data_IF_051263396530
#
_entry.id   IF_051263396530
#
_cell.length_a   1.000
_cell.length_b   1.000
_cell.length_c   1.000
_cell.angle_alpha   90.00
_cell.angle_beta   90.00
_cell.angle_gamma   90.00
#
_symmetry.space_group_name_H-M   'P 1'
#
loop_
_entity.id
_entity.type
_entity.pdbx_description
1 polymer ?
#
# COMPACT_ATOMS: atom_id res chain seq x y z
N UNK A 1 48.29 9.96 63.04
CA UNK A 1 47.72 9.04 62.05
C UNK A 1 46.84 9.90 61.14
N UNK A 2 47.67 9.53 60.39
CA UNK A 2 47.68 10.83 59.02
C UNK A 2 47.87 9.86 57.72
N UNK A 3 47.11 9.54 56.80
CA UNK A 3 47.18 8.77 55.40
C UNK A 3 45.58 9.38 54.91
N UNK A 4 45.49 9.40 53.13
CA UNK A 4 46.24 9.72 52.54
C UNK A 4 46.16 10.57 51.29
N UNK A 5 47.23 11.13 50.42
CA UNK A 5 47.36 11.48 49.19
C UNK A 5 47.00 10.58 48.15
N UNK A 6 45.96 10.47 47.18
CA UNK A 6 46.03 10.25 45.86
C UNK A 6 45.69 11.37 44.86
N UNK A 7 46.57 11.33 43.59
CA UNK A 7 46.44 11.96 42.09
C UNK A 7 45.44 11.50 41.72
N UNK A 8 44.72 12.39 40.34
CA UNK A 8 44.18 11.62 39.14
C UNK A 8 43.51 12.70 38.40
N UNK A 9 44.57 13.22 37.63
CA UNK A 9 44.21 14.17 36.34
C UNK A 9 44.71 13.17 34.89
N UNK A 10 43.11 13.28 34.11
CA UNK A 10 43.52 13.44 32.77
C UNK A 10 42.00 12.90 32.15
N UNK A 11 41.95 13.87 30.91
CA UNK A 11 41.55 13.29 29.98
C UNK A 11 40.26 13.55 29.59
N UNK A 12 39.53 14.13 28.19
CA UNK A 12 38.70 14.17 27.91
C UNK A 12 38.44 13.57 26.96
N UNK A 13 37.82 13.23 26.70
CA UNK A 13 37.23 12.49 25.04
C UNK A 13 36.13 11.94 24.55
N UNK A 14 35.69 12.96 23.39
CA UNK A 14 34.25 13.04 23.61
C UNK A 14 33.47 11.72 23.10
N UNK A 15 32.49 10.81 22.81
CA UNK A 15 32.07 10.35 22.63
C UNK A 15 31.29 10.48 21.50
N UNK A 16 31.47 10.38 20.53
CA UNK A 16 30.95 10.66 19.45
C UNK A 16 29.85 9.69 19.33
N UNK A 17 28.52 10.12 19.10
CA UNK A 17 27.48 8.49 19.27
C UNK A 17 27.85 8.12 17.42
N UNK A 18 28.48 7.29 17.32
CA UNK A 18 28.01 5.83 16.55
C UNK A 18 27.09 5.70 15.99
N UNK A 19 26.56 6.76 14.83
CA UNK A 19 25.28 6.41 14.22
C UNK A 19 25.14 4.69 13.85
N UNK A 20 24.94 3.70 14.09
CA UNK A 20 25.19 2.67 13.31
C UNK A 20 23.89 2.97 12.22
N UNK A 21 24.37 2.88 11.29
CA UNK A 21 23.86 2.79 9.83
C UNK A 21 23.21 1.60 9.85
N UNK A 22 21.66 1.74 9.24
CA UNK A 22 21.06 0.54 9.15
C UNK A 22 21.06 0.16 8.09
N UNK A 23 21.81 -1.61 8.22
CA UNK A 23 21.99 -2.11 7.34
C UNK A 23 20.81 -2.70 6.13
N UNK A 24 20.56 -2.10 4.98
CA UNK A 24 19.92 -2.40 4.35
C UNK A 24 20.50 -3.69 3.52
N UNK A 25 19.40 -4.56 4.23
CA UNK A 25 19.38 -5.53 3.14
C UNK A 25 18.73 -5.76 2.21
N UNK A 26 19.41 -5.19 0.64
CA UNK A 26 18.85 -4.57 -0.10
C UNK A 26 18.13 -5.68 -1.20
N UNK A 27 17.03 -7.21 -0.59
CA UNK A 27 16.36 -7.70 -1.43
C UNK A 27 15.37 -6.99 -1.87
N UNK A 28 15.21 -6.76 -3.75
CA UNK A 28 14.32 -5.88 -4.58
C UNK A 28 13.25 -6.58 -3.52
N UNK A 29 12.30 -5.73 -3.11
CA UNK A 29 10.62 -5.80 -2.75
C UNK A 29 9.66 -6.12 -4.04
N UNK A 30 8.95 -6.40 -3.74
CA UNK A 30 7.66 -6.58 -4.73
C UNK A 30 7.40 -5.47 -4.66
N UNK A 31 6.59 -4.99 -6.22
CA UNK A 31 5.78 -3.69 -6.38
C UNK A 31 5.03 -3.93 -6.77
N UNK A 32 3.95 -2.91 -7.17
CA UNK A 32 2.76 -2.90 -7.36
C UNK A 32 2.62 -1.39 -8.04
N UNK A 33 1.46 -1.47 -9.37
CA UNK A 33 1.02 -1.17 -10.06
C UNK A 33 -0.72 0.12 -9.03
N UNK A 34 -0.99 1.01 -8.88
CA UNK A 34 -1.63 1.96 -7.97
C UNK A 34 -2.35 2.68 -8.59
N UNK A 35 -3.74 2.94 -8.59
CA UNK A 35 -4.60 4.03 -8.66
C UNK A 35 -4.61 4.91 -7.65
N UNK A 36 -4.23 6.16 -7.37
CA UNK A 36 -4.52 7.01 -6.57
C UNK A 36 -5.88 8.17 -6.80
N UNK A 37 -6.13 8.64 -5.52
CA UNK A 37 -7.56 9.43 -5.53
C UNK A 37 -7.33 10.54 -5.32
N UNK A 38 -8.30 11.34 -5.20
CA UNK A 38 -8.60 12.97 -5.24
C UNK A 38 -8.28 13.17 -4.29
N UNK A 39 -7.86 14.62 -3.84
CA UNK A 39 -8.31 14.57 -2.45
C UNK A 39 -9.04 14.03 -0.78
N UNK A 40 -10.40 14.40 -1.73
CA UNK A 40 -11.60 14.58 -1.09
C UNK A 40 -11.79 12.82 -0.86
N UNK A 41 -11.74 11.74 -1.32
CA UNK A 41 -11.83 10.39 -1.33
C UNK A 41 -10.91 10.32 -0.48
N UNK A 42 -9.17 10.20 -0.31
CA UNK A 42 -8.08 9.81 -0.23
C UNK A 42 -8.18 10.30 1.77
N UNK A 43 -8.88 11.21 1.68
CA UNK A 43 -9.27 12.31 3.09
C UNK A 43 -10.50 11.08 4.01
N UNK A 44 -11.43 10.91 3.24
CA UNK A 44 -12.00 10.07 3.63
C UNK A 44 -11.38 8.22 3.93
N UNK A 45 -11.04 7.74 3.03
CA UNK A 45 -10.12 6.46 3.52
C UNK A 45 -8.91 6.74 4.44
N UNK A 46 -8.20 8.14 4.70
CA UNK A 46 -7.52 7.81 6.02
C UNK A 46 -8.35 8.27 7.06
N UNK A 47 -9.40 8.85 7.41
CA UNK A 47 -10.65 8.60 8.49
C UNK A 47 -10.47 7.04 9.00
N UNK A 48 -11.08 6.34 7.95
CA UNK A 48 -10.67 4.93 8.61
C UNK A 48 -9.82 4.50 8.99
N UNK A 49 -8.43 4.84 8.54
CA UNK A 49 -7.42 3.90 9.22
C UNK A 49 -7.44 5.11 10.23
N UNK A 50 -7.27 6.08 10.31
CA UNK A 50 -7.16 6.42 11.80
C UNK A 50 -7.83 6.33 13.09
N UNK A 51 -9.44 5.73 12.62
CA UNK A 51 -10.38 5.36 13.84
C UNK A 51 -9.70 3.90 14.12
N UNK A 52 -9.26 2.95 12.89
CA UNK A 52 -9.07 1.91 13.14
C UNK A 52 -7.83 1.64 14.26
N UNK A 53 -6.70 2.40 13.62
CA UNK A 53 -5.28 2.62 14.48
C UNK A 53 -6.10 3.21 15.78
N UNK A 54 -6.29 3.96 16.39
CA UNK A 54 -6.65 4.66 17.79
C UNK A 54 -7.36 3.51 18.28
N UNK A 55 -8.63 2.61 17.80
CA UNK A 55 -9.04 1.39 18.26
C UNK A 55 -7.89 0.63 18.55
N UNK A 56 -6.38 0.71 18.48
CA UNK A 56 -5.68 -0.54 18.07
C UNK A 56 -5.73 -2.14 17.36
N UNK A 57 -6.47 -1.94 16.64
CA UNK A 57 -6.93 -3.10 15.37
C UNK A 57 -5.83 -3.24 14.34
N UNK A 58 -5.81 -1.92 13.68
CA UNK A 58 -4.29 -2.28 13.04
C UNK A 58 -3.91 -0.74 12.87
N UNK A 59 -2.49 -0.52 12.48
CA UNK A 59 -1.35 0.26 11.78
C UNK A 59 -0.54 -0.08 11.12
N UNK A 60 -0.87 -0.78 10.35
CA UNK A 60 0.07 -1.25 9.27
C UNK A 60 0.48 -0.58 8.23
N UNK A 61 -0.92 -0.35 7.38
CA UNK A 61 -1.09 0.46 6.27
C UNK A 61 -0.66 2.38 6.61
N UNK A 62 -0.37 2.46 7.63
CA UNK A 62 0.65 4.14 8.32
C UNK A 62 2.44 3.65 8.04
N UNK A 63 2.19 2.26 8.77
CA UNK A 63 3.58 1.88 9.40
C UNK A 63 4.52 1.79 8.24
N UNK A 64 3.80 1.49 7.03
CA UNK A 64 4.50 1.18 5.83
C UNK A 64 4.58 2.50 5.00
N UNK A 65 3.84 3.67 5.23
CA UNK A 65 3.94 4.63 4.67
C UNK A 65 3.13 4.52 3.11
N UNK A 66 2.15 4.14 3.35
CA UNK A 66 1.42 3.76 2.33
C UNK A 66 0.73 4.94 2.80
N UNK A 67 -0.34 5.02 1.32
CA UNK A 67 -1.48 6.15 0.82
C UNK A 67 -2.45 5.51 0.39
N UNK A 68 -3.59 5.93 0.47
CA UNK A 68 -5.09 4.90 0.35
C UNK A 68 -4.84 4.80 -1.21
N UNK A 69 -5.15 4.00 -1.99
CA UNK A 69 -4.97 3.58 -3.28
C UNK A 69 -5.89 2.26 -3.89
N UNK A 70 -5.99 2.11 -5.08
CA UNK A 70 -6.41 0.72 -5.54
C UNK A 70 -5.74 0.30 -6.23
N UNK A 71 -4.82 -1.18 -6.00
CA UNK A 71 -4.17 -1.62 -6.60
C UNK A 71 -4.61 -2.59 -7.53
N UNK A 72 -3.51 -2.36 -9.30
CA UNK A 72 -4.35 -2.98 -10.34
C UNK A 72 -3.52 -3.85 -10.84
N UNK A 73 -2.53 -3.79 -10.32
CA UNK A 73 -1.41 -5.05 -10.77
C UNK A 73 -0.44 -5.32 -8.97
N UNK A 74 -0.06 -6.07 -8.47
CA UNK A 74 1.15 -6.59 -7.74
C UNK A 74 1.83 -7.83 -8.33
N UNK A 75 3.13 -7.39 -7.80
CA UNK A 75 3.89 -8.39 -8.52
C UNK A 75 5.05 -8.72 -7.35
N UNK A 76 5.51 -10.00 -6.73
CA UNK A 76 5.89 -10.05 -5.35
C UNK A 76 7.20 -10.36 -6.07
N UNK A 77 7.86 -10.42 -4.40
CA UNK A 77 9.59 -10.49 -4.83
C UNK A 77 10.65 -11.72 -5.49
N UNK A 78 9.42 -12.48 -5.10
CA UNK A 78 9.99 -14.38 -5.48
C UNK A 78 8.62 -14.67 -6.65
N UNK A 79 8.77 -15.27 -7.46
CA UNK A 79 9.68 -15.23 -8.46
C UNK A 79 10.22 -14.01 -8.52
N UNK A 80 11.87 -13.64 -9.21
CA UNK A 80 12.06 -12.37 -9.13
C UNK A 80 11.14 -11.26 -10.23
N UNK A 81 10.70 -10.36 -10.24
CA UNK A 81 9.99 -9.63 -11.12
C UNK A 81 10.38 -9.18 -12.11
N UNK A 82 9.42 -9.03 -13.28
CA UNK A 82 10.20 -7.96 -14.54
C UNK A 82 10.86 -6.81 -13.36
N UNK A 83 11.50 -5.76 -14.56
CA UNK A 83 12.28 -4.83 -13.86
C UNK A 83 11.06 -4.03 -14.13
N UNK A 84 10.80 -3.24 -12.99
CA UNK A 84 9.73 -2.04 -13.19
C UNK A 84 9.74 -1.05 -13.72
N UNK A 85 10.77 -0.13 -14.58
CA UNK A 85 11.27 0.38 -15.41
C UNK A 85 10.78 0.01 -16.44
N UNK A 86 10.33 -0.97 -17.04
CA UNK A 86 10.25 -1.40 -17.79
C UNK A 86 8.27 -0.96 -17.92
N UNK A 87 7.68 -0.83 -17.41
CA UNK A 87 6.52 0.11 -17.09
C UNK A 87 6.33 1.97 -17.40
N UNK A 88 7.59 1.93 -17.20
CA UNK A 88 7.26 3.76 -17.47
C UNK A 88 6.87 4.35 -19.03
N UNK A 89 7.62 3.90 -20.15
CA UNK A 89 6.31 3.85 -21.73
C UNK A 89 5.08 3.67 -21.60
N UNK A 90 4.59 2.45 -21.07
CA UNK A 90 3.14 1.48 -21.29
C UNK A 90 2.06 2.49 -20.47
N UNK A 91 2.79 3.07 -19.11
CA UNK A 91 1.95 3.70 -18.31
C UNK A 91 2.03 4.86 -18.15
N UNK A 92 2.87 5.96 -18.79
CA UNK A 92 2.97 7.31 -19.87
C UNK A 92 1.97 7.44 -21.05
N UNK A 93 1.84 5.72 -21.47
CA UNK A 93 1.58 6.54 -22.71
C UNK A 93 -0.50 5.97 -22.38
N UNK A 94 -0.09 4.92 -21.57
CA UNK A 94 -2.23 4.52 -20.77
C UNK A 94 -3.07 5.67 -20.46
N UNK A 95 -1.95 6.20 -19.50
CA UNK A 95 -2.66 7.21 -18.36
C UNK A 95 -3.21 8.98 -18.97
N UNK A 96 -2.33 9.10 -20.53
CA UNK A 96 -2.66 10.10 -21.54
C UNK A 96 -3.94 9.93 -22.14
N UNK A 97 -4.34 8.81 -22.33
CA UNK A 97 -5.75 8.78 -22.81
C UNK A 97 -6.69 8.33 -22.13
N UNK A 98 -6.87 8.59 -20.74
CA UNK A 98 -7.57 7.84 -20.06
C UNK A 98 -7.95 9.00 -19.00
N UNK A 99 -8.76 9.54 -18.89
CA UNK A 99 -9.46 10.37 -18.35
C UNK A 99 -9.28 10.02 -16.65
N UNK A 100 -9.24 11.15 -15.76
CA UNK A 100 -9.91 11.28 -14.16
C UNK A 100 -10.85 10.47 -14.21
N UNK A 101 -10.80 9.02 -13.45
CA UNK A 101 -11.81 8.21 -13.08
C UNK A 101 -12.94 7.90 -12.14
N UNK A 102 -13.98 7.96 -12.07
CA UNK A 102 -14.98 8.34 -11.23
C UNK A 102 -14.96 7.38 -10.16
N UNK A 103 -15.16 7.09 -9.05
CA UNK A 103 -14.66 5.80 -8.28
C UNK A 103 -15.97 6.28 -7.17
N UNK A 104 -16.51 5.14 -6.38
CA UNK A 104 -17.50 4.76 -5.96
C UNK A 104 -17.41 3.57 -4.69
N UNK A 105 -16.60 3.96 -3.66
CA UNK A 105 -16.74 3.10 -2.73
C UNK A 105 -17.56 2.90 -1.88
N UNK A 106 -18.21 1.70 -2.33
CA UNK A 106 -19.61 0.99 -2.14
C UNK A 106 -20.14 0.00 -1.02
N UNK A 107 -18.44 -0.68 -0.62
CA UNK A 107 -19.22 -1.54 0.36
C UNK A 107 -18.20 -2.08 1.15
N UNK A 108 -17.83 -2.58 2.53
CA UNK A 108 -16.78 -3.39 3.42
C UNK A 108 -16.67 -4.37 3.24
N UNK A 109 -15.94 -4.71 2.79
CA UNK A 109 -15.25 -6.60 2.50
C UNK A 109 -14.40 -6.76 3.06
N UNK A 110 -14.27 -8.18 3.56
CA UNK A 110 -12.57 -8.36 3.90
C UNK A 110 -12.18 -9.95 3.09
N UNK A 111 -10.86 -10.37 2.92
CA UNK A 111 -10.17 -11.42 2.83
C UNK A 111 -9.03 -12.02 3.76
N UNK A 112 -8.92 -13.15 4.02
CA UNK A 112 -7.68 -13.63 4.71
C UNK A 112 -6.59 -13.33 4.32
N UNK A 113 -5.43 -12.72 4.99
CA UNK A 113 -4.48 -12.58 4.83
C UNK A 113 -3.11 -14.05 5.12
N UNK A 114 -2.35 -14.16 4.55
CA UNK A 114 -1.12 -15.22 4.51
C UNK A 114 -0.31 -14.72 5.82
N UNK A 115 -0.28 -13.58 5.72
CA UNK A 115 -0.08 -13.29 7.11
C UNK A 115 -0.04 -14.01 8.56
N UNK A 116 0.84 -14.58 9.15
CA UNK A 116 0.78 -14.87 10.45
C UNK A 116 0.16 -13.81 11.67
N UNK A 117 -0.93 -14.08 12.60
CA UNK A 117 -1.39 -13.36 13.23
C UNK A 117 -0.38 -13.00 14.05
N UNK A 118 -0.50 -11.69 14.78
CA UNK A 118 0.07 -11.07 15.62
C UNK A 118 0.01 -11.66 17.00
N UNK A 119 -1.21 -12.32 17.09
CA UNK A 119 -1.84 -12.99 18.55
C UNK A 119 -1.14 -14.73 18.38
N UNK A 120 -0.78 -14.99 17.90
CA UNK A 120 0.00 -16.35 17.39
C UNK A 120 -0.55 -17.29 17.56
N UNK A 121 -2.06 -17.40 17.81
CA UNK A 121 -3.14 -18.18 17.43
C UNK A 121 -3.25 -19.44 16.50
N UNK A 122 -1.94 -19.22 15.43
CA UNK A 122 -2.15 -19.78 14.18
C UNK A 122 -3.52 -19.40 12.96
N UNK A 123 -4.04 -18.62 13.26
CA UNK A 123 -4.89 -18.11 12.41
C UNK A 123 -4.02 -16.70 11.34
N UNK A 124 -4.41 -16.44 9.99
CA UNK A 124 -3.71 -15.57 9.40
C UNK A 124 -4.66 -14.34 9.81
N UNK A 125 -3.84 -12.95 9.70
CA UNK A 125 -4.80 -11.90 9.92
C UNK A 125 -5.57 -11.45 8.98
N UNK A 126 -6.17 -11.00 8.56
CA UNK A 126 -7.76 -10.72 8.02
C UNK A 126 -7.07 -8.88 6.79
N UNK A 127 -7.42 -8.92 5.97
CA UNK A 127 -7.78 -7.87 5.43
C UNK A 127 -9.02 -7.42 5.43
N UNK A 128 -8.72 -6.02 5.63
CA UNK A 128 -10.46 -5.09 5.81
C UNK A 128 -10.16 -3.81 4.54
N UNK A 129 -11.08 -4.11 4.07
CA UNK A 129 -11.03 -3.22 2.50
C UNK A 129 -12.53 -2.78 2.32
N UNK A 130 -12.54 -1.67 1.97
CA UNK A 130 -13.64 -0.98 0.93
C UNK A 130 -13.61 -1.07 -0.57
N UNK A 131 -14.97 -1.40 -1.05
CA UNK A 131 -14.62 -2.26 -2.81
C UNK A 131 -15.14 -1.14 -3.52
N UNK A 132 -14.52 -0.64 -4.04
CA UNK A 132 -15.49 0.03 -5.45
C UNK A 132 -16.23 -0.42 -6.13
N UNK A 133 -17.54 -0.05 -6.07
CA UNK A 133 -18.32 -0.22 -7.64
C UNK A 133 -17.47 -0.87 -9.02
N UNK A 134 -17.88 -1.90 -9.55
CA UNK A 134 -17.27 -2.57 -10.34
C UNK A 134 -17.78 -1.81 -11.82
N UNK A 135 -17.54 -0.65 -11.83
CA UNK A 135 -17.97 0.10 -13.39
C UNK A 135 -17.19 -0.31 -14.40
N UNK A 136 -17.86 -0.50 -15.95
CA UNK A 136 -17.23 -0.46 -17.07
C UNK A 136 -16.00 0.02 -17.16
N UNK A 137 -15.99 1.39 -16.60
CA UNK A 137 -14.71 2.06 -16.86
C UNK A 137 -13.86 1.60 -16.13
N UNK A 138 -13.81 1.48 -14.44
CA UNK A 138 -12.93 0.79 -13.85
C UNK A 138 -12.40 -0.60 -14.57
N UNK A 139 -13.16 -1.50 -14.50
CA UNK A 139 -13.06 -2.90 -15.60
C UNK A 139 -11.97 -2.69 -16.97
N UNK A 140 -12.58 -1.57 -17.47
CA UNK A 140 -11.70 -1.26 -18.77
C UNK A 140 -10.77 -0.67 -18.62
N UNK A 141 -10.17 0.04 -17.79
CA UNK A 141 -9.16 0.79 -17.04
C UNK A 141 -8.01 -0.43 -17.19
N UNK A 142 -8.57 -1.22 -15.75
CA UNK A 142 -7.64 -2.65 -15.72
C UNK A 142 -7.20 -3.47 -16.76
N UNK A 143 -8.05 -3.90 -17.75
CA UNK A 143 -8.52 -4.68 -19.09
C UNK A 143 -7.10 -4.18 -19.99
N UNK A 144 -7.17 -2.51 -20.22
CA UNK A 144 -6.46 -2.14 -20.83
C UNK A 144 -4.48 -1.73 -20.92
N UNK A 145 -4.88 -1.63 -19.26
CA UNK A 145 -3.60 -2.00 -18.70
C UNK A 145 -2.57 -3.62 -18.79
N UNK A 146 -3.55 -4.46 -18.69
CA UNK A 146 -3.36 -6.02 -18.65
C UNK A 146 -2.56 -6.50 -20.53
N UNK A 147 -3.53 -5.45 -21.37
CA UNK A 147 -3.27 -5.73 -22.60
C UNK A 147 -2.45 -4.96 -23.06
N UNK A 148 -1.76 -3.58 -22.59
CA UNK A 148 -0.44 -2.83 -23.03
C UNK A 148 0.61 -3.45 -22.32
N UNK A 149 0.18 -3.99 -21.16
CA UNK A 149 1.87 -4.95 -20.33
C UNK A 149 2.17 -5.85 -21.28
N UNK A 150 0.96 -6.64 -21.87
CA UNK A 150 1.42 -8.13 -22.62
C UNK A 150 2.06 -7.62 -23.84
N UNK A 151 1.51 -6.69 -24.57
CA UNK A 151 2.75 -6.20 -25.49
C UNK A 151 4.12 -5.89 -24.92
N UNK A 152 4.25 -5.66 -24.29
CA UNK A 152 5.82 -5.84 -23.68
C UNK A 152 6.06 -6.80 -23.20
N UNK A 153 5.64 -8.04 -23.15
CA UNK A 153 5.62 -9.54 -22.84
C UNK A 153 5.70 -9.57 -21.10
N UNK A 154 5.30 -8.26 -20.50
CA UNK A 154 4.68 -8.54 -19.23
C UNK A 154 3.18 -9.22 -19.03
N UNK A 155 3.21 -10.27 -18.51
CA UNK A 155 2.18 -10.86 -18.22
C UNK A 155 1.34 -10.60 -16.73
N UNK A 156 0.07 -10.05 -16.33
CA UNK A 156 -0.65 -9.86 -15.45
C UNK A 156 -0.59 -11.13 -14.56
N UNK A 157 -0.23 -11.20 -12.85
CA UNK A 157 -0.22 -11.97 -12.09
C UNK A 157 -2.11 -12.53 -12.09
N UNK A 158 -2.03 -14.16 -12.09
CA UNK A 158 -3.14 -15.07 -11.75
C UNK A 158 -4.08 -13.78 -11.01
N UNK A 159 -3.93 -13.71 -9.63
CA UNK A 159 -5.21 -12.57 -8.90
C UNK A 159 -5.75 -11.24 -9.69
N UNK A 160 -4.78 -10.63 -10.63
CA UNK A 160 -4.87 -9.09 -11.10
C UNK A 160 -5.01 -10.04 -12.68
N UNK A 161 -5.80 -11.20 -12.93
CA UNK A 161 -6.15 -10.86 -14.91
C UNK A 161 -7.65 -10.56 -14.51
N UNK A 162 -8.16 -9.77 -15.83
CA UNK A 162 -9.05 -9.64 -16.48
C UNK A 162 -10.18 -10.81 -15.70
N UNK A 163 -11.07 -10.87 -15.15
CA UNK A 163 -12.13 -11.60 -14.77
C UNK A 163 -11.56 -12.44 -13.83
N UNK A 164 -10.58 -12.24 -12.94
CA UNK A 164 -10.00 -12.66 -11.68
C UNK A 164 -9.97 -11.52 -10.38
N UNK A 165 -9.42 -10.14 -10.75
CA UNK A 165 -9.15 -9.48 -10.32
C UNK A 165 -10.35 -8.84 -9.38
N UNK A 166 -9.88 -8.64 -7.84
CA UNK A 166 -11.21 -8.01 -7.10
C UNK A 166 -10.74 -7.06 -6.64
N UNK A 167 -11.31 -5.61 -7.38
CA UNK A 167 -10.84 -4.30 -6.72
C UNK A 167 -10.88 -4.23 -5.43
N UNK A 168 -10.28 -3.52 -4.61
CA UNK A 168 -10.65 -3.36 -3.58
C UNK A 168 -9.22 -1.84 -2.92
N UNK A 169 -10.54 -1.09 -2.24
CA UNK A 169 -9.02 -0.18 -1.38
C UNK A 169 -8.99 -0.44 0.04
N UNK A 170 -7.66 -0.67 0.82
CA UNK A 170 -7.20 -1.47 1.96
C UNK A 170 -7.83 -0.50 2.85
N UNK A 171 -8.06 -0.85 4.50
CA UNK A 171 -8.42 0.18 5.41
C UNK A 171 -7.93 -0.38 6.55
N UNK A 172 -7.40 -1.16 6.77
CA UNK A 172 -6.75 -2.32 7.63
C UNK A 172 -6.08 -3.37 6.92
N UNK A 173 -4.68 -3.73 7.31
CA UNK A 173 -4.21 -5.11 6.81
C UNK A 173 -3.78 -5.88 8.22
N UNK A 174 -3.48 -7.29 8.11
CA UNK A 174 -2.79 -7.82 9.80
C UNK A 174 -3.81 -7.92 10.63
N UNK A 175 -5.29 -7.46 10.30
CA UNK A 175 -6.58 -7.41 11.43
C UNK A 175 -6.50 -9.03 12.26
N UNK A 176 -6.67 -8.95 13.52
CA UNK A 176 -6.81 -10.26 14.32
C UNK A 176 -7.63 -10.53 14.03
N UNK A 177 -7.86 -12.19 13.80
CA UNK A 177 -9.45 -12.86 13.47
C UNK A 177 -10.01 -12.55 14.94
N UNK A 178 -10.24 -12.24 15.94
CA UNK A 178 -10.91 -12.26 16.74
C UNK A 178 -11.37 -10.36 17.13
N UNK A 179 -10.62 -9.26 16.52
CA UNK A 179 -11.28 -8.10 16.21
C UNK A 179 -12.12 -8.23 15.23
N UNK A 180 -12.23 -8.77 13.80
CA UNK A 180 -12.51 -8.73 12.51
C UNK A 180 -13.83 -8.03 12.32
N UNK A 181 -15.01 -8.78 13.80
CA UNK A 181 -16.07 -8.26 13.54
C UNK A 181 -16.41 -6.98 14.18
N UNK A 182 -14.81 -6.26 15.36
CA UNK A 182 -15.51 -4.83 15.42
C UNK A 182 -15.13 -4.19 14.86
N UNK A 183 -14.25 -4.50 13.77
CA UNK A 183 -13.51 -3.33 12.69
C UNK A 183 -14.75 -3.50 11.50
N UNK A 184 -15.33 -4.12 11.19
CA UNK A 184 -16.78 -4.00 10.78
C UNK A 184 -17.72 -3.15 11.26
N UNK A 185 -17.59 -3.32 12.50
CA UNK A 185 -18.39 -2.24 13.23
C UNK A 185 -18.13 -0.97 12.75
N UNK A 186 -17.06 -0.89 12.98
CA UNK A 186 -16.19 0.50 13.22
C UNK A 186 -16.84 0.77 11.28
N UNK A 187 -16.48 0.35 10.85
CA UNK A 187 -16.41 0.66 9.59
C UNK A 187 -18.02 1.03 9.07
N UNK A 188 -18.76 0.64 9.39
CA UNK A 188 -20.53 0.72 8.90
C UNK A 188 -20.66 2.11 9.44
N UNK A 189 -20.00 2.70 10.06
CA UNK A 189 -20.20 4.36 10.59
C UNK A 189 -19.48 5.06 9.40
N UNK A 190 -18.74 4.67 7.90
CA UNK A 190 -18.63 5.50 7.40
C UNK A 190 -20.35 5.56 6.16
N UNK A 191 -20.22 6.70 5.63
CA UNK A 191 -21.26 7.17 5.06
C UNK A 191 -21.23 6.60 3.94
N UNK A 192 -21.66 5.38 3.33
CA UNK A 192 -21.46 5.18 1.90
C UNK A 192 -22.23 5.41 1.34
N UNK A 193 -22.11 5.24 -0.18
CA UNK A 193 -20.59 5.37 -0.88
C UNK A 193 -19.88 6.31 -0.63
N UNK A 194 -18.65 6.06 -0.06
CA UNK A 194 -17.56 7.58 -0.56
C UNK A 194 -17.12 7.62 -1.69
N UNK A 195 -17.39 8.51 -2.51
CA UNK A 195 -17.39 8.59 -3.85
C UNK A 195 -15.81 9.85 -4.11
N UNK A 196 -15.40 9.97 -5.55
CA UNK A 196 -14.27 10.70 -5.66
C UNK A 196 -14.28 10.42 -6.85
N UNK A 197 -12.51 10.71 -7.38
CA UNK A 197 -11.54 10.18 -8.26
C UNK A 197 -10.30 9.47 -8.27
N UNK A 198 -10.07 8.23 -8.95
CA UNK A 198 -8.69 8.03 -9.30
C UNK A 198 -8.13 9.24 -10.35
N UNK A 199 -7.12 10.10 -10.02
CA UNK A 199 -6.12 10.80 -10.28
C UNK A 199 -5.29 10.51 -11.37
N UNK A 200 -4.33 9.95 -10.45
CA UNK A 200 -2.99 9.08 -11.20
C UNK A 200 -3.15 7.56 -11.79
N UNK A 201 -2.06 7.22 -12.01
CA UNK A 201 -1.76 5.98 -12.07
C UNK A 201 0.16 5.80 -11.28
N UNK A 202 0.80 5.21 -10.81
CA UNK A 202 1.85 5.07 -10.00
C UNK A 202 2.30 3.58 -10.01
N UNK A 203 3.75 3.70 -9.90
CA UNK A 203 4.41 2.32 -9.55
C UNK A 203 5.32 2.54 -8.35
N UNK A 204 4.99 1.35 -7.54
CA UNK A 204 5.49 1.52 -6.19
C UNK A 204 6.37 0.67 -5.94
N UNK A 205 7.84 0.06 -5.06
CA UNK A 205 7.82 -0.78 -4.46
C UNK A 205 7.48 -0.94 -3.03
N UNK A 206 7.07 -2.06 -2.35
CA UNK A 206 6.34 -1.93 -1.39
C UNK A 206 6.97 -2.65 -0.03
N UNK A 207 7.14 -2.27 0.77
CA UNK A 207 7.81 -3.04 2.46
C UNK A 207 9.21 -2.51 2.30
N UNK A 208 9.35 -1.04 2.37
CA UNK A 208 8.64 -0.10 2.71
C UNK A 208 8.26 0.71 1.48
N UNK A 209 6.70 1.28 1.51
CA UNK A 209 5.88 1.63 0.31
C UNK A 209 7.48 2.98 -0.45
N UNK A 210 7.47 2.52 -1.35
CA UNK A 210 8.52 3.75 -2.01
C UNK A 210 7.99 3.96 -3.76
N UNK A 211 7.63 5.19 -3.73
CA UNK A 211 7.43 5.29 -5.32
C UNK A 211 8.49 5.59 -6.13
N UNK A 212 8.45 4.49 -7.33
CA UNK A 212 9.57 4.69 -8.66
C UNK A 212 8.96 5.74 -9.28
N UNK A 213 7.32 6.04 -9.87
CA UNK A 213 7.20 6.83 -10.57
C UNK A 213 5.45 6.87 -10.65
N UNK A 214 4.51 8.29 -11.13
CA UNK A 214 3.45 8.51 -10.82
C UNK A 214 3.28 9.53 -11.99
N UNK A 215 2.18 9.04 -12.63
CA UNK A 215 1.45 9.80 -13.88
C UNK A 215 0.10 10.23 -13.46
N UNK A 216 -0.47 11.12 -13.77
CA UNK A 216 -1.68 11.49 -13.82
C UNK A 216 -2.76 11.26 -14.97
N UNK A 217 -3.47 10.83 -14.63
CA UNK A 217 -5.13 10.56 -15.55
C UNK A 217 -5.46 11.98 -16.93
N UNK A 218 -5.37 11.52 -17.52
CA UNK A 218 -5.39 12.99 -18.47
C UNK A 218 -4.54 13.72 -18.77
N UNK A 219 -3.28 13.55 -18.51
CA UNK A 219 -2.15 14.82 -19.17
C UNK A 219 -1.71 14.01 -19.86
N UNK A 220 -1.25 15.63 -20.37
CA UNK A 220 -0.39 15.80 -21.91
C UNK A 220 0.58 14.92 -21.96
N UNK A 221 0.83 14.23 -23.61
CA UNK A 221 1.88 13.37 -23.62
C UNK A 221 3.36 14.09 -23.81
#
# INVERSE_FOLDING_TARGET
MSQPTVVGGGGGGGAADAMAEPQGGGGVGGYAVELYFDPALENQVLKAWNVLARRQISTRLIDISARPHLTLLSFPASPSPPDPLRLLSPLRSLSSRVDPLPLSLSSVASFPSPSPSADGDGGGGGVLFLAPTPTAALLGLHAQLCEVLKKEGIEAPEGFRPDSWVPHCAVAEDVPRARMAEAFCILRDLKLPVSGYAMDIGVVEFSPVREIFTFPLGGES
#
